data_IF_208544821590
#
_entry.id   IF_208544821590
#
_cell.length_a   1.000
_cell.length_b   1.000
_cell.length_c   1.000
_cell.angle_alpha   90.00
_cell.angle_beta   90.00
_cell.angle_gamma   90.00
#
_symmetry.space_group_name_H-M   'P 1'
#
loop_
_entity.id
_entity.type
_entity.pdbx_description
1 polymer ?
#
# COMPACT_ATOMS: atom_id res chain seq x y z
N UNK A 1 19.89 -4.88 -3.11
CA UNK A 1 19.11 -4.78 -2.19
C UNK A 1 18.01 -3.62 -2.61
N UNK A 2 17.12 -4.26 -2.42
CA UNK A 2 16.23 -3.62 -3.06
C UNK A 2 15.59 -2.28 -1.99
N UNK A 3 16.18 -0.60 -2.43
CA UNK A 3 15.54 0.05 -1.66
C UNK A 3 14.44 -0.06 -0.87
N UNK A 4 14.31 0.05 0.08
CA UNK A 4 13.12 -0.23 1.42
C UNK A 4 12.01 0.73 0.55
N UNK A 5 12.05 2.39 0.70
CA UNK A 5 11.88 3.30 -0.48
C UNK A 5 11.26 2.78 -1.65
N UNK A 6 11.87 1.82 -1.99
CA UNK A 6 11.23 1.28 -3.86
C UNK A 6 10.20 0.28 -3.75
N UNK A 7 10.58 -0.48 -2.54
CA UNK A 7 9.35 -1.22 -2.28
C UNK A 7 8.39 -0.45 -1.59
N UNK A 8 8.35 0.60 -0.82
CA UNK A 8 7.08 1.03 -0.43
C UNK A 8 6.38 2.04 -1.69
N UNK A 9 7.00 2.50 -2.48
CA UNK A 9 6.60 2.92 -4.11
C UNK A 9 6.03 1.71 -4.91
N UNK A 10 6.37 0.55 -4.96
CA UNK A 10 5.89 -0.91 -5.47
C UNK A 10 4.26 -1.03 -5.41
N UNK A 11 4.17 -1.42 -3.97
CA UNK A 11 2.93 -1.54 -3.12
C UNK A 11 2.38 -0.71 -2.71
N UNK A 12 2.54 0.68 -2.93
CA UNK A 12 1.21 1.87 -3.08
C UNK A 12 0.65 1.90 -4.30
N UNK A 13 1.79 1.64 -5.26
CA UNK A 13 1.19 1.35 -6.86
C UNK A 13 -0.06 0.32 -6.89
N UNK A 14 0.38 -0.79 -6.66
CA UNK A 14 -0.39 -2.02 -6.73
C UNK A 14 -1.74 -1.41 -5.81
N UNK A 15 -1.63 -1.22 -4.66
CA UNK A 15 -2.68 -0.66 -3.98
C UNK A 15 -3.84 0.45 -4.61
N UNK A 16 -3.13 1.25 -5.20
CA UNK A 16 -3.97 2.35 -6.15
C UNK A 16 -4.38 1.53 -7.84
N UNK A 17 -4.08 0.51 -8.19
CA UNK A 17 -4.12 -0.27 -8.72
C UNK A 17 -5.65 -1.24 -8.81
N UNK A 18 -5.33 -2.01 -7.43
CA UNK A 18 -6.66 -2.67 -7.01
C UNK A 18 -7.47 -1.69 -6.48
N UNK A 19 -7.26 -0.60 -6.03
CA UNK A 19 -8.37 0.17 -5.29
C UNK A 19 -9.04 0.64 -6.85
N UNK A 20 -8.22 1.10 -7.69
CA UNK A 20 -9.40 1.87 -8.77
C UNK A 20 -9.95 0.58 -9.86
N UNK A 21 -9.61 -0.48 -9.55
CA UNK A 21 -10.50 -1.41 -10.00
C UNK A 21 -11.32 -2.16 -9.62
N UNK A 22 -11.87 -1.73 -8.30
CA UNK A 22 -12.01 -2.39 -7.05
C UNK A 22 -13.94 -1.02 -7.14
N UNK A 23 -13.31 0.30 -7.44
CA UNK A 23 -14.71 1.49 -7.59
C UNK A 23 -14.64 1.16 -8.87
N UNK A 24 -14.03 1.02 -10.57
CA UNK A 24 -14.93 0.59 -11.25
C UNK A 24 -15.79 -0.47 -11.62
N UNK A 25 -15.55 -1.44 -10.83
CA UNK A 25 -16.62 -2.27 -10.69
C UNK A 25 -17.19 -2.43 -9.63
N UNK A 26 -17.74 -1.48 -8.76
CA UNK A 26 -18.72 -0.63 -8.56
C UNK A 26 -18.59 -1.35 -6.63
N UNK A 27 -17.12 -2.11 -6.29
CA UNK A 27 -17.29 -2.70 -5.06
C UNK A 27 -16.31 -1.62 -4.06
N UNK A 28 -16.76 -1.73 -2.88
CA UNK A 28 -16.51 -0.60 -2.17
C UNK A 28 -14.97 -0.57 -1.19
N UNK A 29 -14.30 -0.06 -1.46
CA UNK A 29 -12.57 -0.38 -0.93
C UNK A 29 -13.05 -1.40 -0.08
N UNK A 30 -13.45 -1.49 1.31
CA UNK A 30 -13.53 -2.06 2.85
C UNK A 30 -14.22 -3.24 2.41
N UNK A 31 -15.32 -3.46 1.85
CA UNK A 31 -15.51 -5.14 1.08
C UNK A 31 -14.55 -5.51 -0.17
N UNK A 32 -13.48 -5.25 -0.40
CA UNK A 32 -12.52 -5.36 -1.36
C UNK A 32 -11.11 -6.68 -0.65
N UNK A 33 -11.38 -7.47 -0.29
CA UNK A 33 -10.39 -8.16 0.40
C UNK A 33 -8.85 -8.27 0.05
N UNK A 34 -8.63 -7.88 -1.34
CA UNK A 34 -7.52 -7.56 -2.20
C UNK A 34 -6.99 -6.37 -1.75
N UNK A 35 -7.78 -5.58 -1.92
CA UNK A 35 -7.69 -3.63 -1.64
C UNK A 35 -6.82 -4.19 -0.14
N UNK A 36 -7.76 -4.54 1.19
CA UNK A 36 -7.56 -4.47 2.28
C UNK A 36 -6.25 -5.24 2.47
N UNK A 37 -5.94 -6.37 2.19
CA UNK A 37 -4.89 -7.39 2.43
C UNK A 37 -3.41 -6.25 2.04
N UNK A 38 -3.70 -5.31 0.34
CA UNK A 38 -2.47 -4.77 0.24
C UNK A 38 -2.17 -3.46 1.07
N UNK A 39 -3.22 -2.81 1.53
CA UNK A 39 -3.47 -1.79 2.22
C UNK A 39 -2.62 -1.68 3.75
N UNK A 40 -2.77 -3.09 4.45
CA UNK A 40 -2.18 -4.07 5.58
C UNK A 40 -0.60 -4.22 5.31
N UNK A 41 -0.21 -4.54 3.89
CA UNK A 41 0.93 -4.56 3.30
C UNK A 41 1.96 -3.31 3.46
N UNK A 42 1.20 -2.23 2.79
CA UNK A 42 1.71 -0.55 2.96
C UNK A 42 2.42 -0.58 4.04
N UNK A 43 0.70 -0.55 5.14
CA UNK A 43 0.92 -0.22 6.67
C UNK A 43 2.18 -0.40 7.72
N UNK A 44 2.31 -1.74 7.19
CA UNK A 44 3.68 -2.68 7.63
C UNK A 44 4.36 -1.99 7.30
N UNK A 45 5.05 -1.60 5.83
CA UNK A 45 5.96 -0.82 5.24
C UNK A 45 6.13 0.51 5.76
N UNK A 46 5.08 1.17 6.09
CA UNK A 46 5.30 2.86 6.86
C UNK A 46 5.95 2.28 8.09
N UNK A 47 5.44 1.72 8.95
CA UNK A 47 6.17 1.21 10.11
C UNK A 47 7.57 1.19 10.08
N UNK A 48 7.65 0.49 9.36
CA UNK A 48 9.18 -0.28 9.05
C UNK A 48 10.13 0.79 8.38
N UNK A 49 9.66 1.46 7.73
CA UNK A 49 10.68 3.11 7.19
C UNK A 49 10.68 3.58 8.28
N UNK A 50 9.68 4.26 9.24
CA UNK A 50 9.45 5.04 10.07
C UNK A 50 10.30 4.66 11.09
N UNK A 51 10.35 3.18 11.39
CA UNK A 51 11.72 3.23 12.08
C UNK A 51 13.17 3.16 11.72
N UNK A 52 13.60 2.83 10.77
CA UNK A 52 14.41 2.94 10.27
C UNK A 52 15.75 4.12 9.90
N UNK A 53 14.55 5.25 9.09
CA UNK A 53 15.05 5.74 8.34
C UNK A 53 14.35 7.20 8.76
N UNK A 54 13.44 7.10 9.80
CA UNK A 54 12.71 8.40 10.25
C UNK A 54 11.97 8.56 8.80
N UNK A 55 11.06 7.96 8.12
CA UNK A 55 10.49 8.58 6.75
C UNK A 55 9.03 8.66 7.15
N UNK A 56 8.64 10.13 6.56
CA UNK A 56 7.78 10.61 7.04
C UNK A 56 7.04 10.96 5.71
N UNK A 57 5.83 10.07 5.25
CA UNK A 57 4.92 10.33 4.18
C UNK A 57 4.06 11.39 4.22
N UNK A 58 4.21 12.76 4.86
CA UNK A 58 3.54 13.79 4.74
C UNK A 58 3.32 14.71 3.38
#
# INVERSE_FOLDING_TARGET
MKNWVEQFEDEKRKLNQLGNESLENGIPLFENDAVQAQSRKVDELIVQLHRRVGFNDR
#
